data_IF_313876113516
#
_entry.id   IF_313876113516
#
_cell.length_a   1.000
_cell.length_b   1.000
_cell.length_c   1.000
_cell.angle_alpha   90.00
_cell.angle_beta   90.00
_cell.angle_gamma   90.00
#
_symmetry.space_group_name_H-M   'P 1'
#
loop_
_entity.id
_entity.type
_entity.pdbx_description
1 polymer ?
#
# COMPACT_ATOMS: atom_id res chain seq x y z
N UNK A 1 -10.55 -7.47 27.94
CA UNK A 1 -9.76 -7.73 26.42
C UNK A 1 -10.10 -6.59 25.89
N UNK A 2 -9.44 -6.04 25.21
CA UNK A 2 -9.51 -5.27 24.00
C UNK A 2 -9.36 -5.87 22.73
N UNK A 3 -10.91 -6.02 21.94
CA UNK A 3 -11.23 -6.91 20.95
C UNK A 3 -10.28 -5.69 20.11
N UNK A 4 -9.31 -6.01 19.27
CA UNK A 4 -8.48 -4.64 17.99
C UNK A 4 -9.41 -5.36 17.13
N UNK A 5 -10.10 -4.14 16.99
CA UNK A 5 -11.15 -3.95 16.10
C UNK A 5 -10.12 -3.75 14.64
N UNK A 6 -10.35 -5.43 13.72
CA UNK A 6 -9.46 -5.13 12.61
C UNK A 6 -10.16 -4.13 11.42
N UNK A 7 -9.25 -3.33 11.34
CA UNK A 7 -9.25 -2.28 10.33
C UNK A 7 -9.76 -3.34 8.74
N UNK A 8 -10.79 -3.27 8.65
CA UNK A 8 -11.20 -3.86 7.38
C UNK A 8 -11.56 -2.67 6.27
N UNK A 9 -10.58 -2.77 5.35
CA UNK A 9 -10.80 -2.01 4.49
C UNK A 9 -11.70 -2.80 3.07
N UNK A 10 -12.60 -2.57 2.60
CA UNK A 10 -13.79 -3.27 1.86
C UNK A 10 -13.53 -2.64 0.30
N UNK A 11 -13.45 -3.61 -0.89
CA UNK A 11 -13.29 -3.13 -2.28
C UNK A 11 -15.01 -3.15 -2.93
N UNK A 12 -15.36 -1.60 -2.55
CA UNK A 12 -16.42 -0.97 -3.67
C UNK A 12 -16.05 -0.68 -4.76
N UNK A 13 -15.23 0.76 -4.71
CA UNK A 13 -14.77 1.26 -5.41
C UNK A 13 -13.42 1.72 -6.11
N UNK A 14 -13.18 2.80 -7.01
CA UNK A 14 -11.47 2.28 -7.01
C UNK A 14 -11.03 3.58 -6.19
N UNK A 15 -11.67 3.92 -5.49
CA UNK A 15 -10.74 5.01 -4.22
C UNK A 15 -10.13 3.78 -2.89
N UNK A 16 -10.93 2.80 -2.79
CA UNK A 16 -10.78 1.77 -2.34
C UNK A 16 -9.38 1.17 -2.49
N UNK A 17 -8.66 0.81 -4.08
CA UNK A 17 -8.17 -0.37 -4.16
C UNK A 17 -6.70 -0.03 -3.76
N UNK A 18 -6.21 0.75 -3.50
CA UNK A 18 -4.69 1.59 -3.28
C UNK A 18 -4.39 0.69 -1.71
N UNK A 19 -5.40 1.68 -0.99
CA UNK A 19 -5.67 0.83 0.67
C UNK A 19 -5.74 -0.65 0.77
N UNK A 20 -6.90 -1.40 -0.16
CA UNK A 20 -7.34 -2.33 -0.26
C UNK A 20 -6.05 -3.53 -0.63
N UNK A 21 -5.27 -3.15 -1.76
CA UNK A 21 -3.96 -4.13 -2.21
C UNK A 21 -2.96 -3.86 -1.03
N UNK A 22 -3.00 -2.93 -0.47
CA UNK A 22 -1.69 -3.08 0.47
C UNK A 22 -2.02 -3.53 1.57
N UNK A 23 -3.47 -3.89 2.33
CA UNK A 23 -4.11 -4.90 2.90
C UNK A 23 -3.34 -6.10 2.83
N UNK A 24 -3.44 -6.69 1.24
CA UNK A 24 -4.11 -7.89 0.89
C UNK A 24 -2.86 -8.50 0.65
N UNK A 25 -1.41 -7.16 -0.10
CA UNK A 25 0.49 -7.19 0.94
C UNK A 25 1.13 -7.60 1.79
N UNK A 26 0.56 -6.92 2.93
CA UNK A 26 0.97 -6.99 4.04
C UNK A 26 0.33 -8.09 4.50
N UNK A 27 -1.01 -9.14 4.37
CA UNK A 27 -1.49 -9.95 4.71
C UNK A 27 -0.40 -11.29 4.24
N UNK A 28 -0.05 -10.89 2.70
CA UNK A 28 0.22 -12.25 2.40
C UNK A 28 1.91 -12.65 2.53
N UNK A 29 2.11 -11.07 2.88
CA UNK A 29 3.65 -10.82 3.36
C UNK A 29 4.35 -11.75 4.91
N UNK A 30 2.87 -11.38 5.55
CA UNK A 30 3.06 -12.56 6.89
C UNK A 30 2.91 -14.09 6.47
N UNK A 31 2.44 -14.23 5.68
CA UNK A 31 2.65 -16.12 5.33
C UNK A 31 4.07 -15.96 4.20
N UNK A 32 4.89 -14.56 3.78
CA UNK A 32 5.81 -14.83 3.04
C UNK A 32 5.27 -15.37 1.47
N UNK A 33 4.08 -14.84 1.10
CA UNK A 33 3.21 -15.77 0.15
C UNK A 33 3.12 -14.60 -1.12
N UNK A 34 3.35 -13.10 -0.90
CA UNK A 34 3.07 -12.41 -1.68
C UNK A 34 3.48 -12.20 -3.07
N UNK A 35 4.54 -12.91 -3.42
CA UNK A 35 5.43 -13.30 -4.81
C UNK A 35 4.57 -14.08 -5.65
N UNK A 36 3.72 -14.92 -5.01
CA UNK A 36 2.88 -16.02 -5.36
C UNK A 36 1.50 -15.81 -6.39
N UNK A 37 1.29 -14.38 -5.36
CA UNK A 37 -0.46 -14.04 -5.44
C UNK A 37 0.00 -12.50 -6.37
N UNK A 38 1.11 -11.89 -6.11
CA UNK A 38 1.20 -10.87 -6.58
C UNK A 38 0.60 -10.06 -8.05
N UNK A 39 -0.40 -9.86 -8.40
CA UNK A 39 -1.12 -9.22 -10.05
C UNK A 39 0.54 -9.42 -11.07
N UNK A 40 1.13 -8.55 -10.85
CA UNK A 40 2.12 -7.97 -11.74
C UNK A 40 3.29 -8.80 -11.80
N UNK A 41 3.41 -10.26 -10.85
CA UNK A 41 4.44 -11.54 -10.96
C UNK A 41 3.89 -12.59 -11.28
N UNK A 42 5.01 -13.38 -12.41
CA UNK A 42 4.56 -14.07 -12.96
C UNK A 42 4.88 -15.67 -12.26
N UNK A 43 5.35 -15.24 -11.30
CA UNK A 43 5.89 -16.84 -10.09
C UNK A 43 5.10 -17.29 -9.75
N UNK A 44 5.16 -18.70 -10.01
CA UNK A 44 3.62 -19.55 -10.16
C UNK A 44 4.30 -20.91 -9.25
N UNK A 45 3.45 -21.25 -8.36
CA UNK A 45 3.77 -22.49 -7.49
C UNK A 45 3.33 -23.70 -7.73
N UNK A 46 4.89 -24.19 -8.22
CA UNK A 46 5.16 -25.19 -8.66
C UNK A 46 5.10 -26.66 -7.99
N UNK A 47 4.45 -27.45 -8.44
CA UNK A 47 4.08 -28.46 -7.77
C UNK A 47 5.39 -29.89 -8.12
N UNK A 48 5.94 -30.44 -7.06
CA UNK A 48 6.75 -31.08 -7.41
C UNK A 48 6.11 -32.57 -8.39
N UNK A 49 7.25 -33.08 -9.27
CA UNK A 49 6.76 -33.93 -9.67
C UNK A 49 7.17 -35.50 -9.58
N UNK A 50 6.82 -36.90 -10.23
CA UNK A 50 6.90 -37.72 -9.70
C UNK A 50 8.35 -38.31 -10.67
N UNK A 51 8.27 -38.05 -11.82
CA UNK A 51 9.12 -37.92 -12.55
C UNK A 51 10.55 -37.49 -12.55
N UNK A 52 10.39 -36.29 -11.04
CA UNK A 52 11.95 -36.24 -10.60
C UNK A 52 12.69 -37.51 -9.80
N UNK A 53 12.00 -38.36 -9.28
CA UNK A 53 12.54 -39.50 -9.00
C UNK A 53 12.29 -40.72 -9.90
N UNK A 54 11.51 -41.06 -11.10
CA UNK A 54 11.93 -42.03 -11.85
C UNK A 54 13.11 -42.37 -12.40
N UNK A 55 13.91 -41.12 -12.53
CA UNK A 55 15.45 -41.47 -13.23
C UNK A 55 16.59 -41.45 -12.43
N UNK A 56 15.80 -41.85 -10.78
CA UNK A 56 17.48 -42.03 -10.16
C UNK A 56 17.51 -43.33 -9.49
N UNK A 57 18.76 -43.77 -9.80
CA UNK A 57 18.69 -45.00 -9.38
C UNK A 57 18.78 -45.73 -8.07
N UNK A 58 17.81 -46.71 -8.27
CA UNK A 58 17.61 -47.64 -6.83
C UNK A 58 19.23 -47.76 -5.85
N UNK A 59 18.60 -47.42 -4.83
CA UNK A 59 19.98 -47.34 -3.68
C UNK A 59 20.01 -45.72 -2.66
N UNK A 60 21.50 -45.38 -2.16
CA UNK A 60 21.03 -44.49 -1.25
C UNK A 60 20.54 -43.20 -2.12
N UNK A 61 20.89 -43.19 -3.26
CA UNK A 61 20.50 -41.68 -4.22
C UNK A 61 18.92 -41.29 -3.80
N UNK A 62 18.10 -42.32 -4.66
CA UNK A 62 17.03 -42.51 -4.38
C UNK A 62 16.33 -42.52 -2.95
N UNK A 63 16.72 -42.57 -2.25
CA UNK A 63 16.48 -42.76 -0.57
C UNK A 63 16.31 -40.67 -0.68
N UNK A 64 17.57 -40.62 -0.90
CA UNK A 64 17.70 -39.29 -0.46
C UNK A 64 16.92 -37.76 -1.58
N UNK A 65 16.74 -38.49 -2.82
CA UNK A 65 15.29 -37.79 -4.01
C UNK A 65 14.41 -38.36 -3.33
N UNK A 66 13.92 -39.30 -2.52
CA UNK A 66 12.97 -39.39 -1.56
C UNK A 66 12.49 -38.38 -0.48
N UNK A 67 13.33 -38.21 -0.16
CA UNK A 67 13.30 -37.49 1.13
C UNK A 67 12.81 -36.01 0.58
N UNK A 68 13.82 -35.54 -0.77
CA UNK A 68 13.97 -33.84 -0.62
C UNK A 68 12.84 -34.08 -1.51
N UNK A 69 11.98 -34.93 -2.15
CA UNK A 69 10.28 -34.51 -3.15
C UNK A 69 9.21 -34.87 -2.16
N UNK A 70 10.01 -35.64 -0.54
CA UNK A 70 8.46 -35.59 0.41
C UNK A 70 8.49 -33.86 0.93
N UNK A 71 9.98 -33.53 0.89
CA UNK A 71 10.04 -31.77 2.20
C UNK A 71 9.54 -30.97 1.10
N UNK A 72 9.67 -31.17 -0.36
CA UNK A 72 9.24 -30.23 -1.83
C UNK A 72 7.90 -30.41 -1.53
N UNK A 73 7.16 -31.06 -1.76
CA UNK A 73 5.58 -32.03 -1.59
C UNK A 73 5.23 -30.87 -0.18
N UNK A 74 5.28 -31.18 0.75
CA UNK A 74 4.85 -30.51 1.93
C UNK A 74 5.48 -29.30 1.64
N UNK A 75 6.39 -28.29 1.58
CA UNK A 75 5.98 -27.07 1.28
C UNK A 75 5.29 -26.49 0.17
N UNK A 76 5.43 -27.48 -0.98
CA UNK A 76 4.21 -26.92 -2.15
C UNK A 76 2.83 -27.05 -1.21
N UNK A 77 2.30 -27.84 -0.59
CA UNK A 77 1.15 -28.13 0.22
C UNK A 77 0.63 -26.81 1.11
N UNK A 78 1.61 -26.44 2.13
CA UNK A 78 1.77 -25.35 2.87
C UNK A 78 1.42 -23.90 1.89
N UNK A 79 2.58 -23.57 1.10
CA UNK A 79 1.93 -22.61 -0.11
C UNK A 79 0.69 -22.62 -0.33
N UNK A 80 0.09 -23.62 -1.39
CA UNK A 80 -1.14 -24.27 -1.15
C UNK A 80 -2.37 -23.90 -0.59
N UNK A 81 -2.16 -24.32 0.35
CA UNK A 81 -2.88 -23.70 1.85
C UNK A 81 -3.47 -22.78 2.32
N UNK A 82 -1.98 -21.73 1.89
CA UNK A 82 -1.66 -20.03 2.75
C UNK A 82 -2.23 -19.05 1.20
N UNK A 83 -1.44 -19.74 0.42
CA UNK A 83 -2.79 -18.86 -0.86
C UNK A 83 -3.81 -19.37 -1.06
N UNK A 84 -4.40 -19.96 -0.65
CA UNK A 84 -6.01 -20.52 -0.46
C UNK A 84 -6.91 -19.71 0.91
N UNK A 85 -5.99 -19.25 1.95
CA UNK A 85 -6.89 -18.60 2.78
C UNK A 85 -6.46 -17.03 2.24
N UNK A 86 -5.14 -16.70 1.91
CA UNK A 86 -5.44 -15.54 1.62
C UNK A 86 -6.51 -15.44 0.36
N UNK A 87 -6.70 -16.05 -0.50
CA UNK A 87 -8.03 -16.09 -1.90
C UNK A 87 -9.19 -15.90 -1.16
N UNK A 88 -9.22 -16.25 0.10
CA UNK A 88 -10.95 -16.09 1.10
C UNK A 88 -10.68 -14.81 1.74
N UNK A 89 -9.49 -14.65 2.48
CA UNK A 89 -9.64 -12.90 3.21
C UNK A 89 -9.79 -12.33 1.45
N UNK A 90 -8.89 -12.35 0.45
CA UNK A 90 -9.14 -11.68 -0.55
C UNK A 90 -10.98 -11.22 -0.50
N UNK A 91 -11.72 -12.68 -1.05
CA UNK A 91 -12.85 -12.46 -1.37
C UNK A 91 -14.00 -12.15 -0.37
N UNK A 92 -13.35 -12.15 0.82
CA UNK A 92 -13.79 -11.94 2.01
C UNK A 92 -13.79 -9.91 2.55
N UNK A 93 -13.28 -9.13 1.99
CA UNK A 93 -12.77 -7.84 1.51
C UNK A 93 -13.03 -6.83 0.37
N UNK A 94 -13.78 -8.27 -0.51
CA UNK A 94 -14.92 -7.42 -1.67
C UNK A 94 -16.22 -7.15 -1.50
N UNK A 95 -16.58 -6.24 -2.33
CA UNK A 95 -17.82 -5.87 -1.83
C UNK A 95 -19.03 -7.00 -2.76
N UNK A 96 -20.28 -7.13 -1.72
CA UNK A 96 -20.70 -7.92 -2.31
C UNK A 96 -21.14 -8.03 -3.76
N UNK A 97 -21.66 -6.16 -4.35
CA UNK A 97 -22.28 -5.99 -5.41
C UNK A 97 -20.87 -6.25 -6.41
N UNK A 98 -19.93 -6.83 -6.19
CA UNK A 98 -18.89 -6.98 -6.91
C UNK A 98 -17.95 -8.10 -7.25
N UNK A 99 -18.52 -9.18 -6.36
CA UNK A 99 -18.68 -10.15 -6.23
C UNK A 99 -18.71 -11.17 -8.23
N UNK A 100 -19.46 -10.65 -8.70
CA UNK A 100 -19.88 -11.47 -10.39
C UNK A 100 -18.61 -10.90 -11.17
N UNK A 101 -17.55 -10.20 -10.71
CA UNK A 101 -15.93 -10.08 -11.27
C UNK A 101 -15.43 -11.00 -10.94
N UNK A 102 -15.27 -11.93 -9.89
CA UNK A 102 -14.49 -12.72 -9.23
C UNK A 102 -15.08 -14.52 -9.96
N UNK A 103 -16.04 -14.63 -10.75
CA UNK A 103 -16.84 -15.54 -9.87
C UNK A 103 -16.50 -16.63 -11.21
N UNK A 104 -16.32 -17.71 -10.91
CA UNK A 104 -15.10 -18.93 -11.42
C UNK A 104 -13.72 -18.83 -11.89
N UNK A 105 -13.27 -17.59 -10.85
CA UNK A 105 -11.70 -17.43 -10.77
C UNK A 105 -11.53 -18.02 -9.67
N UNK A 106 -10.79 -19.75 -9.50
CA UNK A 106 -9.97 -19.73 -8.50
C UNK A 106 -9.08 -19.81 -8.07
N UNK A 107 -8.01 -19.30 -8.62
CA UNK A 107 -6.65 -18.74 -8.75
C UNK A 107 -6.72 -17.35 -8.19
N UNK A 108 -5.88 -17.39 -6.66
CA UNK A 108 -5.63 -15.84 -5.99
C UNK A 108 -5.20 -14.61 -6.57
N UNK A 109 -4.33 -14.85 -7.43
CA UNK A 109 -3.50 -14.08 -8.52
C UNK A 109 -4.84 -13.33 -9.28
N UNK A 110 -5.52 -14.48 -9.99
CA UNK A 110 -6.15 -13.76 -10.96
C UNK A 110 -7.33 -13.54 -10.74
N UNK A 111 -7.66 -13.64 -9.67
CA UNK A 111 -8.69 -12.80 -8.66
C UNK A 111 -7.87 -11.46 -8.63
N UNK A 112 -6.89 -11.11 -8.15
CA UNK A 112 -6.89 -10.06 -8.05
C UNK A 112 -6.42 -9.20 -9.29
N UNK A 113 -6.27 -9.68 -10.16
CA UNK A 113 -5.97 -8.92 -11.94
C UNK A 113 -7.43 -8.75 -12.05
N UNK A 114 -7.75 -9.44 -11.83
CA UNK A 114 -9.50 -9.20 -12.51
C UNK A 114 -10.12 -8.20 -11.74
N UNK A 115 -9.76 -7.64 -10.32
CA UNK A 115 -10.18 -6.51 -9.48
C UNK A 115 -9.69 -5.42 -9.53
N UNK A 116 -7.99 -5.84 -10.24
CA UNK A 116 -6.97 -4.82 -11.03
C UNK A 116 -7.97 -4.05 -12.11
N UNK A 117 -8.32 -4.75 -13.23
CA UNK A 117 -8.91 -4.40 -14.34
C UNK A 117 -10.10 -3.20 -13.67
N UNK A 118 -10.98 -3.38 -13.00
CA UNK A 118 -11.94 -2.64 -12.71
C UNK A 118 -11.81 -1.47 -11.33
N UNK A 119 -10.88 -1.83 -10.55
CA UNK A 119 -11.02 -0.94 -9.97
C UNK A 119 -9.29 -0.49 -9.65
N UNK A 120 -8.13 -0.46 -9.75
CA UNK A 120 -7.10 0.05 -10.35
C UNK A 120 -7.39 1.00 -11.20
N UNK A 121 -7.47 2.45 -10.52
CA UNK A 121 -7.30 3.85 -11.20
C UNK A 121 -6.30 3.61 -11.97
N UNK A 122 -6.49 4.72 -13.24
CA UNK A 122 -5.59 4.78 -14.31
C UNK A 122 -4.47 5.85 -13.88
N UNK A 123 -3.27 5.87 -14.16
CA UNK A 123 -1.88 6.52 -13.85
C UNK A 123 -2.29 8.04 -13.69
N UNK A 124 -3.08 8.26 -15.07
CA UNK A 124 -3.89 9.81 -15.14
C UNK A 124 -4.50 10.08 -14.36
N UNK A 125 -5.73 9.08 -14.09
CA UNK A 125 -7.34 10.14 -12.79
C UNK A 125 -6.61 9.81 -11.38
N UNK A 126 -5.15 9.02 -10.96
CA UNK A 126 -4.56 9.22 -9.85
C UNK A 126 -3.97 10.24 -9.48
N UNK A 127 -2.88 10.80 -10.77
CA UNK A 127 -2.43 11.65 -10.63
C UNK A 127 -3.13 13.26 -10.91
N UNK A 128 -4.01 12.92 -11.14
CA UNK A 128 -5.43 14.42 -10.95
C UNK A 128 -5.99 14.04 -9.68
N UNK A 129 -6.26 13.02 -8.98
CA UNK A 129 -7.16 12.94 -8.20
C UNK A 129 -5.95 13.72 -6.67
N UNK A 130 -4.79 13.04 -6.66
CA UNK A 130 -3.52 13.50 -6.09
C UNK A 130 -3.34 15.12 -6.07
N UNK A 131 -3.09 15.89 -7.15
CA UNK A 131 -3.13 17.32 -7.59
C UNK A 131 -3.98 17.91 -6.96
N UNK A 132 -5.72 17.48 -7.48
CA UNK A 132 -6.97 17.82 -6.87
C UNK A 132 -7.45 18.05 -5.39
N UNK A 133 -6.35 16.76 -4.76
CA UNK A 133 -6.46 16.73 -3.19
C UNK A 133 -5.48 17.77 -2.42
N UNK A 134 -4.44 17.87 -3.64
CA UNK A 134 -3.03 18.81 -3.06
C UNK A 134 -3.53 20.15 -2.81
N UNK A 135 -4.51 20.71 -3.98
CA UNK A 135 -4.87 21.80 -4.30
C UNK A 135 -5.95 22.40 -3.13
N UNK A 136 -6.42 21.06 -3.09
CA UNK A 136 -7.78 21.75 -1.43
C UNK A 136 -7.10 21.37 -0.54
N UNK A 137 -6.18 20.40 -0.09
CA UNK A 137 -5.01 21.13 1.11
C UNK A 137 -4.35 22.54 1.38
N UNK A 138 -3.26 22.89 0.38
CA UNK A 138 -3.27 24.56 0.13
C UNK A 138 -3.91 25.56 0.36
N UNK A 139 -5.68 24.96 0.49
CA UNK A 139 -6.73 26.25 0.65
C UNK A 139 -7.24 26.38 2.08
N UNK A 140 -5.99 25.28 3.17
CA UNK A 140 -6.05 25.66 4.37
C UNK A 140 -7.47 24.40 5.00
N UNK A 141 -7.20 24.25 6.00
CA UNK A 141 -7.87 23.44 6.92
C UNK A 141 -9.75 23.21 6.63
N UNK A 142 -10.23 22.32 5.84
CA UNK A 142 -12.10 22.61 5.38
C UNK A 142 -12.77 23.21 6.69
N UNK A 143 -13.55 24.02 6.34
CA UNK A 143 -14.91 24.23 7.75
C UNK A 143 -15.29 23.23 8.74
N UNK A 144 -14.92 23.10 9.81
CA UNK A 144 -15.36 22.28 10.79
C UNK A 144 -14.15 21.05 10.68
N UNK A 145 -13.51 20.88 10.30
CA UNK A 145 -12.25 19.72 10.10
C UNK A 145 -11.26 20.09 11.03
N UNK A 146 -11.04 19.39 12.34
CA UNK A 146 -9.61 20.02 13.10
C UNK A 146 -8.22 19.97 12.39
N UNK A 147 -7.68 21.21 13.03
CA UNK A 147 -6.28 21.29 12.30
C UNK A 147 -5.28 19.84 12.73
N UNK A 148 -5.62 19.16 13.76
CA UNK A 148 -5.36 18.21 13.78
C UNK A 148 -5.16 16.50 13.54
N UNK A 149 -6.99 16.61 12.44
CA UNK A 149 -6.99 16.17 11.73
C UNK A 149 -7.05 16.50 10.27
N UNK A 150 -6.23 17.48 9.74
CA UNK A 150 -6.25 17.92 8.58
C UNK A 150 -4.86 17.75 7.93
N UNK A 151 -3.76 18.01 9.42
CA UNK A 151 -2.09 17.62 8.98
C UNK A 151 -1.94 16.68 8.81
N UNK A 152 -2.31 15.33 9.50
CA UNK A 152 -1.98 13.78 8.69
C UNK A 152 -2.12 13.74 7.19
N UNK A 153 -3.20 14.24 6.77
CA UNK A 153 -3.38 14.20 5.75
C UNK A 153 -2.40 14.78 4.29
N UNK A 154 -1.75 16.28 4.70
CA UNK A 154 -0.76 16.57 3.45
C UNK A 154 0.25 15.34 4.12
N UNK A 155 0.95 14.42 4.90
CA UNK A 155 1.83 13.54 5.43
C UNK A 155 1.42 12.16 4.17
N UNK A 156 0.15 11.62 4.12
CA UNK A 156 -0.73 10.50 3.68
C UNK A 156 -0.10 11.27 2.20
N UNK A 157 -0.80 11.97 1.56
CA UNK A 157 -0.83 12.90 0.14
C UNK A 157 1.13 13.08 -0.16
N UNK A 158 1.70 13.33 0.40
CA UNK A 158 3.04 13.47 0.15
C UNK A 158 3.46 12.38 -0.31
N UNK A 159 3.91 11.42 0.94
CA UNK A 159 4.41 9.87 0.84
C UNK A 159 3.69 9.53 -0.36
N UNK A 160 2.31 9.22 -0.52
CA UNK A 160 2.01 8.68 -1.92
C UNK A 160 2.45 8.94 -3.07
N UNK A 161 2.12 10.48 -2.83
CA UNK A 161 2.84 11.18 -4.60
C UNK A 161 4.32 10.95 -4.56
N UNK A 162 5.17 10.75 -3.67
CA UNK A 162 6.36 10.71 -3.85
C UNK A 162 6.87 8.79 -4.54
N UNK A 163 6.08 7.91 -3.49
CA UNK A 163 6.01 7.10 -4.05
C UNK A 163 5.64 6.20 -5.48
N UNK A 164 4.58 6.98 -5.96
CA UNK A 164 4.35 7.23 -7.46
C UNK A 164 5.50 8.11 -8.36
N UNK A 165 5.97 8.57 -7.89
CA UNK A 165 7.24 9.15 -8.52
C UNK A 165 6.68 10.80 -9.36
N UNK A 166 5.40 10.87 -9.01
CA UNK A 166 4.45 12.18 -9.73
C UNK A 166 5.89 13.03 -9.60
N UNK A 167 5.99 13.96 -11.01
CA UNK A 167 7.00 15.13 -10.99
C UNK A 167 6.93 16.40 -10.16
N UNK A 168 5.72 16.70 -9.90
CA UNK A 168 5.89 17.64 -9.30
C UNK A 168 5.75 17.87 -8.20
N UNK A 169 5.94 16.61 -7.13
CA UNK A 169 5.83 16.23 -5.90
C UNK A 169 8.00 15.96 -5.56
N UNK A 170 8.31 15.70 -6.92
CA UNK A 170 9.67 15.53 -6.83
C UNK A 170 10.33 16.66 -6.10
N UNK A 171 10.22 17.74 -6.44
CA UNK A 171 10.27 18.89 -6.09
C UNK A 171 10.01 19.48 -4.54
N UNK A 172 10.94 18.79 -3.32
CA UNK A 172 10.43 19.00 -2.27
C UNK A 172 10.65 20.47 -1.48
N UNK A 173 10.81 21.37 -2.03
CA UNK A 173 11.14 22.53 -1.34
C UNK A 173 10.13 23.76 -2.17
N UNK A 174 9.20 23.20 -2.79
CA UNK A 174 7.78 23.30 -3.14
C UNK A 174 6.71 23.27 -2.29
N UNK A 175 6.64 21.36 -2.43
CA UNK A 175 5.90 21.28 -1.29
C UNK A 175 5.71 21.60 -0.34
N UNK A 176 6.85 21.52 0.17
CA UNK A 176 7.55 22.83 1.67
C UNK A 176 6.79 24.37 1.98
N UNK A 177 6.58 24.77 0.94
CA UNK A 177 6.24 26.02 0.48
C UNK A 177 4.69 26.51 0.39
N UNK A 178 4.45 24.93 -0.11
CA UNK A 178 2.76 25.00 -0.59
C UNK A 178 2.50 24.84 0.90
N UNK A 179 2.52 23.89 1.34
CA UNK A 179 2.58 23.21 3.31
C UNK A 179 2.71 24.92 4.19
N UNK A 180 3.77 25.22 4.09
CA UNK A 180 3.95 26.61 4.53
C UNK A 180 3.28 27.98 4.18
N UNK A 181 2.72 28.00 3.38
CA UNK A 181 1.47 29.27 2.87
C UNK A 181 0.21 28.63 3.46
N UNK A 182 0.22 27.09 3.23
CA UNK A 182 -1.52 27.21 4.05
C UNK A 182 -1.47 26.81 5.46
N UNK A 183 -0.70 26.96 6.32
CA UNK A 183 -0.61 27.13 7.38
C UNK A 183 0.00 28.27 8.28
N UNK A 184 0.00 29.72 7.05
CA UNK A 184 0.26 30.85 7.38
C UNK A 184 -0.50 31.52 8.08
N UNK A 185 -1.74 31.60 7.90
CA UNK A 185 -3.05 31.99 8.72
C UNK A 185 -3.38 31.41 10.02
N UNK A 186 -2.91 30.09 10.08
CA UNK A 186 -3.15 29.19 11.64
C UNK A 186 -1.72 29.91 12.57
N UNK A 187 -0.65 30.21 11.85
CA UNK A 187 0.57 30.40 12.65
C UNK A 187 1.43 31.17 11.60
N UNK A 188 1.53 32.54 11.55
CA UNK A 188 2.10 33.50 11.12
C UNK A 188 3.74 33.58 11.10
N UNK A 189 3.97 33.69 12.41
CA UNK A 189 5.40 33.20 13.29
C UNK A 189 5.88 32.61 12.67
N UNK A 190 5.62 31.29 12.59
CA UNK A 190 6.33 29.69 12.51
C UNK A 190 6.48 30.09 10.80
N UNK A 191 5.28 30.14 9.91
CA UNK A 191 5.43 30.13 8.87
C UNK A 191 6.99 30.61 8.34
N UNK A 192 6.41 32.54 8.57
CA UNK A 192 7.63 33.10 8.07
C UNK A 192 9.12 32.69 8.44
N UNK A 193 9.10 32.33 9.70
CA UNK A 193 10.51 32.03 9.53
C UNK A 193 11.00 30.64 9.17
N UNK A 194 10.10 29.66 8.59
CA UNK A 194 10.71 28.62 7.46
C UNK A 194 10.43 28.93 6.63
N UNK A 195 9.98 29.79 6.15
CA UNK A 195 9.99 30.54 4.72
C UNK A 195 11.19 30.98 4.29
N UNK A 196 11.72 31.68 5.48
CA UNK A 196 13.24 32.81 5.42
C UNK A 196 14.39 31.65 5.35
N UNK A 197 14.45 30.56 6.12
CA UNK A 197 15.17 29.33 6.17
C UNK A 197 15.64 28.47 4.42
N UNK A 198 14.14 28.40 3.61
CA UNK A 198 14.21 28.33 2.38
C UNK A 198 14.83 29.23 1.52
N UNK A 199 14.70 30.65 1.90
CA UNK A 199 15.28 31.48 0.99
C UNK A 199 16.45 31.41 1.18
N UNK A 200 17.23 30.83 2.66
CA UNK A 200 18.61 30.73 2.64
C UNK A 200 19.36 29.14 1.98
N UNK A 201 18.24 28.75 0.99
CA UNK A 201 18.82 27.33 0.71
C UNK A 201 19.37 26.61 1.82
N UNK A 202 18.91 26.40 2.69
CA UNK A 202 18.47 25.20 3.99
C UNK A 202 18.02 24.42 3.61
N UNK A 203 18.85 23.00 3.46
CA UNK A 203 17.91 21.79 3.32
C UNK A 203 16.81 21.70 4.20
N UNK A 204 15.86 22.05 3.91
CA UNK A 204 14.85 21.28 4.70
C UNK A 204 13.90 19.85 4.64
N UNK A 205 13.51 19.59 5.09
CA UNK A 205 12.55 17.94 4.65
C UNK A 205 11.41 18.40 5.35
N UNK A 206 10.24 17.71 4.37
CA UNK A 206 8.89 18.13 4.37
C UNK A 206 8.40 17.52 5.75
N UNK A 207 8.76 16.37 5.91
CA UNK A 207 8.14 15.78 7.26
C UNK A 207 8.62 16.39 8.77
N UNK A 208 10.00 16.83 8.32
CA UNK A 208 10.48 17.67 9.60
C UNK A 208 9.97 18.75 10.26
N UNK A 209 9.27 19.63 8.83
CA UNK A 209 8.55 20.24 8.88
C UNK A 209 7.51 20.46 9.40
N UNK A 210 6.29 19.58 9.00
CA UNK A 210 5.23 19.60 9.25
C UNK A 210 5.24 18.91 10.87
N UNK A 211 6.41 18.43 11.30
CA UNK A 211 6.83 17.12 12.54
C UNK A 211 6.43 18.60 13.33
N UNK A 212 7.58 19.79 13.06
CA UNK A 212 8.08 20.89 13.99
C UNK A 212 6.97 21.86 14.65
N UNK A 213 5.86 21.88 13.07
CA UNK A 213 4.17 22.63 13.61
C UNK A 213 3.51 21.76 14.14
N UNK A 214 3.40 20.24 14.14
CA UNK A 214 2.60 19.80 15.13
C UNK A 214 2.66 20.19 16.43
N UNK A 215 4.49 20.12 16.97
CA UNK A 215 4.69 20.08 18.19
C UNK A 215 4.81 21.84 18.14
N UNK A 216 4.88 22.89 17.93
CA UNK A 216 4.76 23.96 17.82
C UNK A 216 3.31 24.47 18.74
N UNK A 217 2.31 24.01 17.76
CA UNK A 217 0.77 23.57 17.93
C UNK A 217 0.34 23.72 19.15
N UNK A 218 0.97 22.38 19.80
CA UNK A 218 1.31 21.63 20.80
C UNK A 218 1.72 22.55 22.15
N UNK A 219 2.71 22.52 21.99
CA UNK A 219 3.12 23.92 22.95
C UNK A 219 2.43 25.23 23.14
N UNK A 220 1.51 26.04 22.55
CA UNK A 220 1.16 26.87 22.11
C UNK A 220 -0.18 26.98 22.73
N UNK A 221 -0.60 25.50 23.32
CA UNK A 221 -1.74 25.72 23.99
C UNK A 221 -1.65 25.31 25.53
#
# INVERSE_FOLDING_TARGET
MVTLEEQKVVLRTSKDWEKWILMVEMFANTHGLWKYIDPDSDESLQKPQVEDLANVPKGVEYELALVRFKADLEEYKWKLDGTREINYKVRSTVDVRNLYIIRGISDAREVIRALAKHFRPKEFDLRDEICSRWETLCSGPPKGIPVDEWIPQWIELYTRAKHMEIGDFLNEDLRIRDFLFAIKPLNESFAQYRLLQLVKEQQLNFYEIVRDFICDMHYAR
#
